data_IF_047650561781
#
_entry.id   IF_047650561781
#
_cell.length_a   1.000
_cell.length_b   1.000
_cell.length_c   1.000
_cell.angle_alpha   90.00
_cell.angle_beta   90.00
_cell.angle_gamma   90.00
#
_symmetry.space_group_name_H-M   'P 1'
#
loop_
_entity.id
_entity.type
_entity.pdbx_description
1 polymer ?
#
# COMPACT_ATOMS: atom_id res chain seq x y z
N UNK A 1 2.76 -26.35 -12.39
CA UNK A 1 3.84 -24.61 -12.38
C UNK A 1 3.13 -23.79 -13.15
N UNK A 2 2.20 -22.50 -13.19
CA UNK A 2 2.17 -21.78 -12.37
C UNK A 2 0.60 -21.45 -12.38
N UNK A 3 -0.28 -21.29 -11.61
CA UNK A 3 -1.45 -20.78 -11.54
C UNK A 3 -1.37 -19.18 -10.75
N UNK A 4 -0.77 -19.13 -10.21
CA UNK A 4 0.08 -18.61 -8.92
C UNK A 4 0.45 -16.81 -9.44
N UNK A 5 0.19 -16.24 -10.55
CA UNK A 5 0.52 -14.97 -10.84
C UNK A 5 -0.40 -14.22 -11.77
N UNK A 6 -1.35 -14.09 -10.24
CA UNK A 6 -2.82 -13.39 -10.35
C UNK A 6 -2.23 -12.95 -8.84
N UNK A 7 -1.94 -11.08 -9.02
CA UNK A 7 -1.46 -10.24 -8.08
C UNK A 7 -2.70 -10.08 -7.14
N UNK A 8 -2.19 -10.75 -6.15
CA UNK A 8 -2.76 -10.80 -4.46
C UNK A 8 -3.95 -9.26 -4.59
N UNK A 9 -5.01 -10.02 -4.83
CA UNK A 9 -6.30 -8.98 -4.80
C UNK A 9 -6.88 -8.85 -3.66
N UNK A 10 -7.19 -7.55 -3.17
CA UNK A 10 -7.71 -7.76 -1.73
C UNK A 10 -9.18 -7.85 -1.69
N UNK A 11 -9.33 -8.88 -0.90
CA UNK A 11 -11.04 -9.56 -0.87
C UNK A 11 -11.99 -8.64 -0.98
N UNK A 12 -12.71 -8.27 -1.80
CA UNK A 12 -13.50 -7.55 -2.11
C UNK A 12 -14.63 -7.29 -0.86
N UNK A 13 -15.06 -8.86 0.25
CA UNK A 13 -15.53 -8.59 1.33
C UNK A 13 -15.22 -8.42 2.56
N UNK A 14 -13.80 -8.08 2.52
CA UNK A 14 -12.76 -7.02 3.45
C UNK A 14 -12.97 -6.16 3.25
N UNK A 15 -13.23 -5.18 2.15
CA UNK A 15 -13.47 -3.80 1.44
C UNK A 15 -14.65 -3.01 2.34
N UNK A 16 -15.64 -4.52 2.09
CA UNK A 16 -16.72 -3.96 2.12
C UNK A 16 -16.84 -3.77 3.79
N UNK A 17 -16.39 -4.82 4.47
CA UNK A 17 -16.36 -4.63 5.76
C UNK A 17 -15.71 -3.43 6.50
N UNK A 18 -14.34 -3.27 6.09
CA UNK A 18 -14.32 -1.88 6.71
C UNK A 18 -15.11 -1.12 6.64
N UNK A 19 -15.39 -0.49 5.67
CA UNK A 19 -16.35 0.34 4.64
C UNK A 19 -17.69 0.35 5.59
N UNK A 20 -18.41 -0.58 5.98
CA UNK A 20 -19.01 -0.74 6.88
C UNK A 20 -19.40 -0.37 8.44
N UNK A 21 -17.36 -0.94 8.74
CA UNK A 21 -17.07 -0.84 10.00
C UNK A 21 -17.15 1.11 10.41
N UNK A 22 -16.05 1.89 9.54
CA UNK A 22 -16.21 3.37 9.68
C UNK A 22 -16.99 4.18 8.92
N UNK A 23 -18.01 3.79 8.78
CA UNK A 23 -18.95 4.38 8.51
C UNK A 23 -19.79 5.51 9.81
N UNK A 24 -20.20 6.03 9.21
CA UNK A 24 -20.93 7.21 10.99
C UNK A 24 -22.63 6.32 10.50
N UNK A 25 -23.32 6.64 9.40
CA UNK A 25 -24.69 6.08 9.24
C UNK A 25 -25.00 4.62 8.91
N UNK A 26 -25.39 4.09 9.50
CA UNK A 26 -25.99 2.51 9.62
C UNK A 26 -26.60 2.43 8.65
N UNK A 27 -27.28 3.39 7.70
CA UNK A 27 -27.54 3.38 6.26
C UNK A 27 -27.01 3.30 5.25
N UNK A 28 -25.57 3.62 5.33
CA UNK A 28 -24.57 4.05 4.06
C UNK A 28 -24.41 2.98 3.62
N UNK A 29 -24.64 2.77 1.98
CA UNK A 29 -24.52 1.52 1.71
C UNK A 29 -23.43 2.06 0.00
N UNK A 30 -22.43 1.46 -0.46
CA UNK A 30 -21.38 1.27 -1.07
C UNK A 30 -22.40 0.41 -2.64
N UNK A 31 -22.15 0.84 -3.98
CA UNK A 31 -22.46 0.29 -4.91
C UNK A 31 -21.63 -0.60 -4.93
N UNK A 32 -21.31 -1.44 -6.25
CA UNK A 32 -20.73 -2.18 -6.67
C UNK A 32 -19.30 -1.67 -7.43
N UNK A 33 -19.85 -0.64 -8.39
CA UNK A 33 -18.80 -0.07 -8.85
C UNK A 33 -17.91 1.05 -8.14
N UNK A 34 -18.40 1.67 -7.10
CA UNK A 34 -17.74 1.95 -6.22
C UNK A 34 -16.73 0.96 -4.93
N UNK A 35 -17.24 -0.06 -5.07
CA UNK A 35 -16.34 -1.07 -3.90
C UNK A 35 -14.95 -1.24 -5.36
N UNK A 36 -15.42 -1.93 -6.37
CA UNK A 36 -14.62 -1.62 -7.22
C UNK A 36 -13.12 -0.39 -7.34
N UNK A 37 -13.75 0.81 -7.63
CA UNK A 37 -13.03 1.63 -7.29
C UNK A 37 -12.10 2.10 -6.36
N UNK A 38 -12.77 1.72 -5.27
CA UNK A 38 -11.99 1.65 -3.81
C UNK A 38 -10.96 0.28 -3.71
N UNK A 39 -10.94 -0.68 -4.44
CA UNK A 39 -9.93 -2.30 -4.56
C UNK A 39 -9.49 -1.46 -5.40
N UNK A 40 -9.17 -1.01 -6.42
CA UNK A 40 -7.91 -0.51 -7.08
C UNK A 40 -7.12 0.49 -6.27
N UNK A 41 -8.10 1.95 -5.42
CA UNK A 41 -7.26 2.71 -4.98
C UNK A 41 -6.99 2.53 -4.13
N UNK A 42 -7.21 1.35 -2.55
CA UNK A 42 -6.35 0.65 -1.88
C UNK A 42 -5.29 -0.05 -2.39
N UNK A 43 -5.30 -0.45 -3.72
CA UNK A 43 -3.99 -1.17 -4.02
C UNK A 43 -3.22 -0.62 -4.68
N UNK A 44 -3.71 0.59 -5.58
CA UNK A 44 -2.67 1.43 -5.49
C UNK A 44 -2.10 2.60 -4.14
N UNK A 45 -2.50 2.77 -2.98
CA UNK A 45 -2.01 3.50 -2.23
C UNK A 45 -0.91 2.38 -1.54
N UNK A 46 -1.78 0.69 -1.24
CA UNK A 46 -0.09 0.19 -0.79
C UNK A 46 0.84 0.29 -1.52
N UNK A 47 1.39 -0.34 -3.11
CA UNK A 47 1.57 0.01 -3.97
C UNK A 47 2.73 1.35 -3.97
N UNK A 48 2.20 2.43 -4.05
CA UNK A 48 3.05 3.88 -3.56
C UNK A 48 3.61 3.63 -2.38
N UNK A 49 3.23 2.86 -1.35
CA UNK A 49 3.83 3.02 -0.38
C UNK A 49 4.91 1.94 0.01
N UNK A 50 4.66 0.66 -0.53
CA UNK A 50 5.95 -0.01 -0.71
C UNK A 50 7.27 0.67 -1.82
N UNK A 51 6.97 1.34 -2.79
CA UNK A 51 7.35 1.71 -3.91
C UNK A 51 8.17 3.28 -3.47
N UNK A 52 7.99 3.39 -3.02
CA UNK A 52 8.71 5.00 -2.10
C UNK A 52 8.98 4.82 -1.23
N UNK A 53 8.97 3.85 -0.07
CA UNK A 53 10.04 3.39 0.96
C UNK A 53 11.33 2.49 0.13
N UNK A 54 11.16 1.70 -0.61
CA UNK A 54 11.84 1.13 -1.32
C UNK A 54 13.19 2.29 -1.98
N UNK A 55 11.81 3.33 -2.37
CA UNK A 55 12.79 4.45 -3.49
C UNK A 55 14.22 5.37 -2.09
N UNK A 56 13.11 5.46 -1.07
CA UNK A 56 13.81 6.03 0.01
C UNK A 56 14.99 5.19 0.47
N UNK A 57 15.09 4.06 0.73
CA UNK A 57 15.99 2.87 1.51
C UNK A 57 17.14 3.14 0.24
N UNK A 58 16.67 3.25 -1.18
CA UNK A 58 18.14 3.11 -2.18
C UNK A 58 18.59 4.95 -2.14
N UNK A 59 17.57 5.78 -1.98
CA UNK A 59 18.31 6.98 -2.10
C UNK A 59 19.95 7.24 -0.85
N UNK A 60 18.96 6.41 0.56
CA UNK A 60 20.15 6.62 1.47
C UNK A 60 21.65 5.88 1.39
N UNK A 61 21.25 4.77 0.72
CA UNK A 61 22.21 3.15 0.29
C UNK A 61 23.32 4.35 -0.31
N UNK A 62 22.32 4.94 -1.62
CA UNK A 62 23.51 5.53 -2.60
C UNK A 62 24.64 6.75 -1.91
N UNK A 63 24.35 7.31 -0.76
CA UNK A 63 25.02 8.06 -0.13
C UNK A 63 26.45 7.49 0.91
N UNK A 64 26.30 6.12 0.77
CA UNK A 64 26.89 5.01 2.19
C UNK A 64 28.04 3.81 0.75
N UNK A 65 29.41 4.27 0.93
CA UNK A 65 29.95 3.09 0.51
C UNK A 65 29.82 1.69 1.10
N UNK A 66 28.89 0.96 0.80
CA UNK A 66 28.54 0.10 1.06
C UNK A 66 28.71 -1.34 -0.08
N UNK A 67 29.44 -2.36 -0.17
CA UNK A 67 29.71 -3.31 -0.87
C UNK A 67 28.72 -4.69 0.12
N UNK A 68 27.54 -4.98 -0.71
CA UNK A 68 27.22 -6.44 -0.39
C UNK A 68 26.63 -6.59 1.33
N UNK A 69 25.77 -6.51 1.49
CA UNK A 69 24.61 -7.65 1.87
C UNK A 69 23.70 -6.38 2.93
N UNK A 70 23.66 -5.04 3.25
CA UNK A 70 22.53 -4.35 4.31
C UNK A 70 21.62 -4.13 3.61
N UNK A 71 21.02 -4.30 2.44
CA UNK A 71 20.48 -3.50 1.45
C UNK A 71 18.95 -4.70 1.12
N UNK A 72 18.71 -5.36 1.22
CA UNK A 72 17.56 -6.31 1.15
C UNK A 72 16.29 -6.20 1.59
N UNK A 73 16.07 -5.81 2.58
CA UNK A 73 14.75 -6.00 3.32
C UNK A 73 14.44 -4.16 3.41
N UNK A 74 12.92 -3.51 3.59
CA UNK A 74 12.29 -2.42 3.90
C UNK A 74 12.21 -2.60 5.77
N UNK A 75 12.66 -1.32 6.07
CA UNK A 75 12.56 -1.07 7.62
C UNK A 75 11.80 -0.30 7.76
N UNK A 76 10.77 -0.17 9.08
CA UNK A 76 9.98 0.84 9.40
C UNK A 76 9.85 2.35 9.16
N UNK A 77 11.84 2.62 9.48
CA UNK A 77 11.53 4.10 9.12
C UNK A 77 11.72 4.20 7.85
N UNK A 78 12.03 3.38 6.91
CA UNK A 78 12.10 3.61 5.40
C UNK A 78 10.25 4.03 5.15
N UNK A 79 9.55 3.51 5.63
CA UNK A 79 7.92 4.02 5.67
C UNK A 79 7.44 5.35 6.75
N UNK A 80 8.28 5.42 7.61
CA UNK A 80 7.90 6.64 8.48
C UNK A 80 8.33 7.75 8.03
N UNK A 81 9.58 7.61 6.76
CA UNK A 81 9.83 9.07 6.39
C UNK A 81 9.34 9.41 5.27
N UNK A 82 8.36 8.66 4.57
CA UNK A 82 7.50 8.95 3.69
C UNK A 82 6.33 9.00 3.89
N UNK A 83 5.76 8.48 5.01
CA UNK A 83 4.93 8.81 5.63
C UNK A 83 3.84 10.26 5.80
N UNK A 84 4.29 11.06 5.55
CA UNK A 84 3.44 12.98 5.77
C UNK A 84 3.45 12.88 4.33
N UNK A 85 4.11 12.82 3.37
CA UNK A 85 3.53 13.04 1.64
C UNK A 85 2.56 11.60 1.01
N UNK A 86 3.01 10.33 1.28
CA UNK A 86 2.04 9.64 1.60
C UNK A 86 0.43 9.72 1.41
N UNK A 87 0.74 10.60 3.02
CA UNK A 87 -0.74 10.41 3.30
C UNK A 87 -1.39 12.04 3.29
N UNK A 88 -0.98 13.09 2.31
CA UNK A 88 -1.34 14.10 2.00
C UNK A 88 -1.38 13.74 0.25
N UNK A 89 -1.06 12.78 -0.43
CA UNK A 89 -1.94 12.50 -1.97
C UNK A 89 -3.01 11.58 -1.96
N UNK A 90 -3.23 11.01 -0.75
CA UNK A 90 -4.32 10.30 -0.84
C UNK A 90 -5.61 10.72 0.47
#
# INVERSE_FOLDING_TARGET
MADDDKPDEIPRQLLQRIIHEFRTDKKTRISEPALEALAEYIKIFIQEAVHRAAAEKKRELKGQNYGRLGSTFLEVEDLEKIAPQLLLDF
#
